data_IF_713854326918
#
_entry.id   IF_713854326918
#
_cell.length_a   1.000
_cell.length_b   1.000
_cell.length_c   1.000
_cell.angle_alpha   90.00
_cell.angle_beta   90.00
_cell.angle_gamma   90.00
#
_symmetry.space_group_name_H-M   'P 1'
#
loop_
_entity.id
_entity.type
_entity.pdbx_description
1 polymer ?
#
# COMPACT_ATOMS: atom_id res chain seq x y z
N UNK A 1 -42.93 -28.95 -48.41
CA UNK A 1 -41.93 -29.32 -48.20
C UNK A 1 -41.81 -27.23 -48.17
N UNK A 2 -40.66 -27.90 -46.80
CA UNK A 2 -39.68 -26.28 -46.25
C UNK A 2 -40.11 -25.19 -46.18
N UNK A 3 -41.02 -25.24 -44.45
CA UNK A 3 -41.27 -24.17 -44.02
C UNK A 3 -39.94 -23.09 -43.15
N UNK A 4 -39.63 -21.69 -43.64
CA UNK A 4 -38.07 -20.75 -42.77
C UNK A 4 -39.01 -19.92 -42.25
N UNK A 5 -38.93 -20.13 -40.86
CA UNK A 5 -38.94 -18.92 -40.09
C UNK A 5 -38.11 -17.31 -39.71
N UNK A 6 -38.64 -16.63 -40.21
CA UNK A 6 -37.16 -15.04 -39.54
C UNK A 6 -38.13 -14.77 -37.91
N UNK A 7 -37.33 -15.20 -37.45
CA UNK A 7 -37.07 -14.35 -36.10
C UNK A 7 -36.04 -13.18 -35.88
N UNK A 8 -36.70 -11.73 -35.90
CA UNK A 8 -35.89 -10.90 -35.80
C UNK A 8 -35.84 -10.49 -33.99
N UNK A 9 -34.86 -10.50 -33.61
CA UNK A 9 -33.83 -10.49 -32.50
C UNK A 9 -33.66 -8.86 -32.28
N UNK A 10 -34.08 -7.57 -32.06
CA UNK A 10 -33.92 -6.34 -31.60
C UNK A 10 -33.03 -7.16 -30.04
N UNK A 11 -31.78 -6.75 -30.70
CA UNK A 11 -31.12 -6.68 -29.13
C UNK A 11 -30.38 -5.14 -28.74
N UNK A 12 -31.20 -4.70 -27.88
CA UNK A 12 -31.10 -3.38 -27.22
C UNK A 12 -30.01 -3.43 -26.69
N UNK A 13 -28.50 -3.10 -26.51
CA UNK A 13 -27.36 -3.00 -25.59
C UNK A 13 -27.19 -1.27 -24.81
N UNK A 14 -27.06 -2.05 -23.70
CA UNK A 14 -26.98 -0.72 -23.13
C UNK A 14 -25.72 -0.88 -22.27
N UNK A 15 -24.60 0.05 -22.85
CA UNK A 15 -23.33 -0.11 -22.69
C UNK A 15 -22.90 0.71 -21.47
N UNK A 16 -22.83 0.02 -20.60
CA UNK A 16 -22.24 0.82 -18.92
C UNK A 16 -20.42 0.51 -18.96
N UNK A 17 -20.02 1.86 -19.71
CA UNK A 17 -18.70 2.22 -19.37
C UNK A 17 -19.09 2.29 -17.39
N UNK A 18 -18.21 1.09 -17.04
CA UNK A 18 -17.49 1.43 -15.90
C UNK A 18 -16.31 2.05 -15.83
N UNK A 19 -15.56 3.25 -15.28
CA UNK A 19 -14.30 3.65 -15.54
C UNK A 19 -14.03 3.22 -14.24
N UNK A 20 -12.90 2.48 -14.36
CA UNK A 20 -12.05 1.80 -13.21
C UNK A 20 -11.12 2.92 -12.83
N UNK A 21 -11.82 3.07 -11.48
CA UNK A 21 -10.45 3.81 -10.46
C UNK A 21 -8.86 2.83 -10.08
N UNK A 22 -7.86 3.01 -11.17
CA UNK A 22 -6.76 2.60 -10.63
C UNK A 22 -6.47 2.86 -9.66
N UNK A 23 -6.19 1.53 -8.49
CA UNK A 23 -5.70 1.67 -7.15
C UNK A 23 -4.42 2.36 -7.07
N UNK A 24 -4.04 2.98 -6.83
CA UNK A 24 -2.34 3.16 -6.49
C UNK A 24 -2.03 2.44 -5.25
N UNK A 25 -1.52 1.45 -5.83
CA UNK A 25 -1.04 0.32 -4.79
C UNK A 25 0.22 1.32 -3.63
N UNK A 26 -0.43 1.06 -1.97
CA UNK A 26 0.84 1.94 -1.49
C UNK A 26 1.63 0.58 -1.09
N UNK A 27 3.51 0.50 -1.84
CA UNK A 27 3.99 0.12 -2.21
C UNK A 27 5.45 0.24 -1.28
N UNK A 28 5.62 1.77 -0.70
CA UNK A 28 6.28 2.22 -0.01
C UNK A 28 6.09 2.92 0.57
N UNK A 29 6.90 3.62 1.66
CA UNK A 29 6.58 5.02 2.15
C UNK A 29 8.25 5.06 2.99
N UNK A 30 7.97 6.87 2.68
CA UNK A 30 9.47 7.19 3.27
C UNK A 30 9.12 7.50 4.89
N UNK A 31 9.95 7.70 5.78
CA UNK A 31 10.02 8.25 6.98
C UNK A 31 10.14 9.75 7.15
N UNK A 32 8.86 10.96 7.85
CA UNK A 32 8.76 11.80 7.16
C UNK A 32 9.54 12.87 8.48
N UNK A 33 8.88 12.02 9.66
CA UNK A 33 9.15 12.58 11.28
C UNK A 33 9.51 11.66 12.28
N UNK A 34 10.82 11.73 13.40
CA UNK A 34 10.93 11.03 14.15
C UNK A 34 10.80 11.56 15.58
N UNK A 35 10.27 11.18 16.57
CA UNK A 35 9.77 11.24 17.56
C UNK A 35 10.63 10.13 18.94
N UNK A 36 11.48 10.70 19.29
CA UNK A 36 12.61 9.76 20.33
C UNK A 36 13.35 8.63 19.53
N UNK A 37 12.89 7.70 20.15
CA UNK A 37 13.58 6.06 19.81
C UNK A 37 12.63 5.45 18.29
N UNK A 38 13.00 5.52 17.33
CA UNK A 38 12.29 4.67 16.28
C UNK A 38 13.70 3.97 15.59
N UNK A 39 13.03 2.16 15.78
CA UNK A 39 14.82 1.47 14.92
C UNK A 39 13.81 1.27 13.30
N UNK A 40 14.85 1.25 12.48
CA UNK A 40 14.90 0.78 11.11
C UNK A 40 15.60 -0.86 11.20
N UNK A 41 15.00 -1.93 10.50
CA UNK A 41 15.12 -3.12 10.11
C UNK A 41 15.60 -3.21 8.84
N UNK A 42 16.59 -3.42 8.52
CA UNK A 42 16.68 -3.85 6.67
C UNK A 42 16.09 -5.30 6.70
N UNK A 43 15.89 -5.65 5.34
CA UNK A 43 15.14 -6.55 4.50
C UNK A 43 16.20 -8.07 4.99
N UNK A 44 17.55 -7.93 5.23
CA UNK A 44 18.84 -8.97 5.34
C UNK A 44 18.30 -8.73 7.21
N UNK A 45 19.33 -10.27 7.36
CA UNK A 45 19.62 -10.76 8.44
C UNK A 45 20.47 -9.33 9.07
N UNK A 46 20.60 -7.89 8.39
CA UNK A 46 21.65 -7.19 9.05
C UNK A 46 20.98 -6.62 10.54
N UNK A 47 21.86 -5.97 11.04
CA UNK A 47 21.74 -5.79 12.47
C UNK A 47 20.74 -4.72 12.48
N UNK A 48 19.43 -4.45 13.28
CA UNK A 48 18.49 -3.31 13.72
C UNK A 48 19.82 -2.25 13.68
N UNK A 49 18.90 -0.66 12.99
CA UNK A 49 19.56 0.56 12.96
C UNK A 49 18.99 1.47 14.07
N UNK A 50 19.38 2.61 14.31
CA UNK A 50 18.48 4.05 14.21
C UNK A 50 18.00 4.47 13.06
N UNK A 51 16.31 4.64 12.71
CA UNK A 51 16.20 5.03 11.95
C UNK A 51 16.24 6.60 11.22
N UNK A 52 15.70 7.23 10.26
CA UNK A 52 16.66 8.37 9.87
C UNK A 52 15.29 8.75 9.32
N UNK A 53 15.18 10.02 8.41
CA UNK A 53 14.01 10.83 7.88
C UNK A 53 14.40 10.73 6.95
N UNK A 54 13.64 10.37 5.83
CA UNK A 54 13.97 9.77 4.39
C UNK A 54 14.57 8.32 4.32
N UNK A 55 14.23 7.50 5.50
CA UNK A 55 14.84 5.87 5.80
C UNK A 55 13.31 5.79 4.91
N UNK A 56 13.63 4.74 3.73
CA UNK A 56 12.61 4.00 2.89
C UNK A 56 12.29 2.76 3.23
N UNK A 57 10.47 2.56 3.79
CA UNK A 57 10.19 0.95 4.06
C UNK A 57 9.49 0.59 2.54
N UNK A 58 10.31 -0.49 2.03
CA UNK A 58 9.21 -1.29 1.58
C UNK A 58 9.97 -2.47 1.90
N UNK A 59 9.27 -3.83 0.64
CA UNK A 59 9.56 -5.15 0.84
C UNK A 59 9.38 -5.32 2.37
N UNK A 60 10.31 -6.34 2.66
CA UNK A 60 10.83 -6.80 3.94
C UNK A 60 11.51 -6.04 4.97
N UNK A 61 11.49 -4.80 4.65
CA UNK A 61 12.03 -3.69 6.03
C UNK A 61 10.52 -3.11 6.67
N UNK A 62 11.47 -2.97 7.86
CA UNK A 62 10.91 -2.28 8.76
C UNK A 62 10.75 -1.18 9.83
N UNK A 63 10.04 -0.17 10.28
CA UNK A 63 10.38 0.68 11.24
C UNK A 63 9.67 0.32 12.37
N UNK A 64 9.99 0.69 13.68
CA UNK A 64 9.15 -0.02 14.50
C UNK A 64 9.78 1.60 16.17
N UNK A 65 8.84 1.67 16.18
CA UNK A 65 8.44 2.76 17.56
C UNK A 65 8.76 1.78 18.97
N UNK A 66 9.86 2.87 19.99
CA UNK A 66 9.81 2.56 21.16
C UNK A 66 8.38 2.85 21.88
N UNK A 67 8.54 2.72 23.41
CA UNK A 67 7.52 3.06 24.53
C UNK A 67 7.04 4.20 24.69
N UNK A 68 7.51 5.26 24.12
CA UNK A 68 7.47 6.95 24.15
C UNK A 68 7.32 7.58 22.97
N UNK A 69 7.81 6.28 21.77
CA UNK A 69 8.01 7.04 20.17
C UNK A 69 7.26 7.41 19.37
N UNK A 70 7.40 7.85 18.15
CA UNK A 70 6.55 8.09 17.12
C UNK A 70 7.43 8.53 16.27
N UNK A 71 6.44 7.73 14.83
CA UNK A 71 7.29 8.38 13.78
C UNK A 71 6.04 8.20 12.66
N UNK A 72 6.26 9.25 11.71
CA UNK A 72 5.49 9.46 10.51
C UNK A 72 5.86 9.02 9.54
N UNK A 73 5.27 8.44 8.64
CA UNK A 73 5.74 7.66 7.57
C UNK A 73 4.49 8.29 5.97
N UNK A 74 5.02 9.00 5.49
CA UNK A 74 4.65 9.72 3.66
C UNK A 74 4.95 8.38 3.11
N UNK A 75 3.57 7.79 2.41
CA UNK A 75 3.14 6.59 1.36
C UNK A 75 3.73 7.09 0.11
N UNK A 76 3.70 6.32 -1.07
CA UNK A 76 3.91 6.88 -2.40
C UNK A 76 3.03 7.56 -3.09
N UNK A 77 1.96 7.36 -2.49
CA UNK A 77 0.28 7.86 -2.94
C UNK A 77 0.17 9.68 -1.79
N UNK A 78 0.81 10.34 -1.44
CA UNK A 78 1.00 11.21 -0.52
C UNK A 78 0.26 11.76 0.79
N UNK A 79 -0.23 10.24 1.40
CA UNK A 79 -0.87 9.63 2.38
C UNK A 79 0.09 9.77 3.64
N UNK A 80 -0.54 9.96 4.71
CA UNK A 80 0.49 9.96 5.54
C UNK A 80 -0.02 8.99 6.96
N UNK A 81 0.80 7.90 7.54
CA UNK A 81 0.27 7.05 8.53
C UNK A 81 1.47 7.89 9.86
N UNK A 82 0.69 7.51 10.81
CA UNK A 82 0.92 7.97 12.31
C UNK A 82 1.73 6.98 12.97
N UNK A 83 2.61 6.29 13.77
CA UNK A 83 2.81 5.35 14.18
C UNK A 83 3.02 5.57 15.67
N UNK A 84 1.78 4.86 16.56
CA UNK A 84 2.01 5.23 17.81
C UNK A 84 3.25 4.26 18.90
N UNK A 85 3.25 4.37 19.72
CA UNK A 85 4.07 3.84 20.82
C UNK A 85 4.38 2.05 20.21
N UNK A 86 5.49 1.30 20.94
CA UNK A 86 5.73 0.11 20.86
C UNK A 86 4.77 -0.62 19.71
N UNK A 87 4.88 0.02 18.65
CA UNK A 87 4.14 -0.19 17.30
C UNK A 87 5.42 -1.10 15.88
N UNK A 88 5.20 -1.33 15.30
CA UNK A 88 5.77 -2.20 13.92
C UNK A 88 5.48 -2.11 12.66
N UNK A 89 5.62 -1.08 11.66
CA UNK A 89 4.98 -1.06 10.01
C UNK A 89 5.84 -1.81 9.11
N UNK A 90 5.49 -2.99 8.40
CA UNK A 90 6.30 -3.25 7.15
C UNK A 90 5.37 -3.73 6.00
N UNK A 91 5.62 -3.44 4.73
CA UNK A 91 4.96 -3.86 3.84
C UNK A 91 4.75 -5.57 3.39
N UNK A 92 3.94 -6.01 3.55
CA UNK A 92 4.05 -7.82 3.37
C UNK A 92 4.08 -7.89 1.78
N UNK A 93 4.57 -8.58 1.13
CA UNK A 93 4.20 -9.23 -0.17
C UNK A 93 3.26 -10.04 -0.13
N UNK A 94 2.40 -10.50 0.59
CA UNK A 94 1.56 -10.82 0.17
C UNK A 94 -0.21 -10.35 0.41
N UNK A 95 0.13 -9.33 1.26
CA UNK A 95 -0.69 -7.80 1.77
C UNK A 95 -1.19 -7.24 0.40
N UNK A 96 -2.44 -7.77 -0.57
CA UNK A 96 -3.01 -7.33 -1.23
C UNK A 96 -2.84 -6.87 -2.48
#
# INVERSE_FOLDING_TARGET
>A
MKVIWSAIAVGMGLASATTGFGQLSLQSAKVSEIQQSVTYREASHAAPRPAKVGDEIRDDRAILTGAKSRAELTFNDHSIARLGPNSQFSFHPASR
#
